data_IF_074702569468
#
_entry.id   IF_074702569468
#
_cell.length_a   1.000
_cell.length_b   1.000
_cell.length_c   1.000
_cell.angle_alpha   90.00
_cell.angle_beta   90.00
_cell.angle_gamma   90.00
#
_symmetry.space_group_name_H-M   'P 1'
#
loop_
_entity.id
_entity.type
_entity.pdbx_description
1 polymer ?
#
# COMPACT_ATOMS: atom_id res chain seq x y z
N UNK A 1 -36.91 2.09 34.00
CA UNK A 1 -36.67 1.02 33.45
C UNK A 1 -35.07 0.68 33.35
N UNK A 2 -35.25 -0.77 33.47
CA UNK A 2 -34.46 -1.77 33.45
C UNK A 2 -34.25 -1.90 31.87
N UNK A 3 -33.04 -1.22 31.37
CA UNK A 3 -32.96 -1.48 29.95
C UNK A 3 -31.79 -2.84 29.69
N UNK A 4 -32.67 -3.71 29.57
CA UNK A 4 -32.01 -5.00 29.35
C UNK A 4 -30.78 -4.88 28.06
N UNK A 5 -29.81 -4.55 28.56
CA UNK A 5 -28.57 -4.61 27.52
C UNK A 5 -28.41 -6.00 26.73
N UNK A 6 -28.58 -6.24 25.31
CA UNK A 6 -28.52 -7.26 24.92
C UNK A 6 -26.66 -7.74 24.57
N UNK A 7 -26.59 -9.17 25.10
CA UNK A 7 -25.66 -10.08 25.56
C UNK A 7 -25.29 -10.93 23.86
N UNK A 8 -24.21 -11.01 23.58
CA UNK A 8 -23.38 -11.99 22.48
C UNK A 8 -21.94 -12.96 22.77
N UNK A 9 -22.78 -14.00 22.21
CA UNK A 9 -21.86 -15.18 22.56
C UNK A 9 -20.39 -15.04 21.77
N UNK A 10 -19.56 -15.89 22.24
CA UNK A 10 -18.15 -15.66 21.58
C UNK A 10 -18.53 -16.29 20.13
N UNK A 11 -19.34 -17.54 20.05
CA UNK A 11 -19.66 -18.62 19.14
C UNK A 11 -20.00 -17.52 17.67
N UNK A 12 -21.46 -17.14 18.28
CA UNK A 12 -21.70 -15.77 17.25
C UNK A 12 -20.26 -15.03 17.04
N UNK A 13 -19.86 -14.16 17.77
CA UNK A 13 -18.99 -13.24 17.19
C UNK A 13 -17.75 -13.72 16.32
N UNK A 14 -17.26 -15.15 16.59
CA UNK A 14 -16.50 -16.12 15.81
C UNK A 14 -16.66 -16.22 14.12
N UNK A 15 -18.04 -16.39 14.64
CA UNK A 15 -19.04 -16.53 12.90
C UNK A 15 -19.07 -15.37 12.13
N UNK A 16 -19.86 -14.14 13.02
CA UNK A 16 -20.06 -12.65 12.35
C UNK A 16 -18.75 -12.32 12.15
N UNK A 17 -17.19 -12.34 12.71
CA UNK A 17 -15.75 -11.77 12.22
C UNK A 17 -15.28 -12.96 11.46
N UNK A 18 -15.84 -14.28 10.71
CA UNK A 18 -14.81 -14.91 10.41
C UNK A 18 -13.72 -15.79 11.05
N UNK A 19 -13.18 -15.14 12.36
CA UNK A 19 -12.39 -16.27 12.75
C UNK A 19 -12.15 -16.43 14.35
N UNK A 20 -11.70 -17.42 14.38
CA UNK A 20 -11.87 -18.55 15.53
C UNK A 20 -11.94 -17.73 17.08
N UNK A 21 -12.80 -18.58 17.56
CA UNK A 21 -13.51 -18.25 19.07
C UNK A 21 -12.50 -17.40 19.81
N UNK A 22 -10.99 -18.29 20.00
CA UNK A 22 -10.01 -18.21 20.60
C UNK A 22 -9.28 -16.59 20.01
N UNK A 23 -9.20 -16.47 18.57
CA UNK A 23 -8.94 -15.03 18.56
C UNK A 23 -9.78 -14.05 18.80
N UNK A 24 -11.23 -14.09 18.89
CA UNK A 24 -12.48 -13.31 19.78
C UNK A 24 -11.96 -13.17 21.04
N UNK A 25 -11.57 -14.53 21.76
CA UNK A 25 -11.20 -13.89 23.42
C UNK A 25 -10.12 -13.26 23.36
N UNK A 26 -8.85 -13.57 23.07
CA UNK A 26 -7.83 -12.48 23.02
C UNK A 26 -7.92 -11.59 22.39
N UNK A 27 -8.60 -10.55 21.66
CA UNK A 27 -9.11 -9.61 21.33
C UNK A 27 -10.05 -9.09 22.32
N UNK A 28 -10.83 -9.39 22.40
CA UNK A 28 -11.92 -9.09 23.63
C UNK A 28 -10.85 -8.60 25.26
N UNK A 29 -10.05 -9.75 25.25
CA UNK A 29 -9.54 -9.38 27.03
C UNK A 29 -8.25 -8.20 26.76
N UNK A 30 -7.54 -8.24 25.60
CA UNK A 30 -6.50 -7.50 25.03
C UNK A 30 -7.46 -5.95 25.34
N UNK A 31 -8.67 -5.38 24.99
CA UNK A 31 -9.52 -4.61 25.21
C UNK A 31 -9.85 -4.25 26.35
N UNK A 32 -9.50 -5.13 27.39
CA UNK A 32 -10.11 -5.06 28.60
C UNK A 32 -11.67 -5.35 28.90
N UNK A 33 -12.43 -5.86 27.78
CA UNK A 33 -13.69 -6.42 27.50
C UNK A 33 -13.86 -7.19 28.74
N UNK A 34 -14.13 -7.63 29.57
CA UNK A 34 -14.94 -8.78 29.82
C UNK A 34 -16.59 -9.35 30.18
N UNK A 35 -16.61 -11.20 29.75
CA UNK A 35 -17.78 -11.34 29.98
C UNK A 35 -18.86 -10.92 31.16
N UNK A 36 -20.33 -10.46 30.79
CA UNK A 36 -20.52 -9.81 31.93
C UNK A 36 -21.95 -10.94 32.15
N UNK A 37 -22.35 -11.92 31.14
CA UNK A 37 -23.17 -12.92 32.07
C UNK A 37 -23.37 -14.09 31.22
N UNK A 38 -22.76 -15.29 32.26
CA UNK A 38 -22.70 -16.60 31.69
C UNK A 38 -21.54 -16.79 30.13
N UNK A 39 -20.82 -15.93 30.43
CA UNK A 39 -19.61 -16.52 29.35
C UNK A 39 -20.00 -15.77 27.74
N UNK A 40 -21.03 -14.59 27.89
CA UNK A 40 -21.31 -13.81 27.13
C UNK A 40 -20.88 -12.19 27.11
N UNK A 41 -20.62 -11.61 26.10
CA UNK A 41 -20.40 -10.08 26.26
C UNK A 41 -21.45 -9.25 26.02
N UNK A 42 -21.20 -8.01 26.61
CA UNK A 42 -22.21 -6.57 26.16
C UNK A 42 -22.00 -6.37 24.34
N UNK A 43 -23.05 -5.94 23.91
CA UNK A 43 -23.22 -6.10 22.46
C UNK A 43 -22.40 -4.84 22.40
N UNK A 44 -23.00 -3.64 23.00
CA UNK A 44 -22.09 -1.90 23.14
C UNK A 44 -20.62 -2.02 23.18
N UNK A 45 -20.46 -3.00 24.27
CA UNK A 45 -18.60 -3.21 23.94
C UNK A 45 -17.77 -2.98 22.87
N UNK A 46 -18.58 -4.35 22.73
CA UNK A 46 -18.06 -5.12 21.73
C UNK A 46 -18.17 -4.52 20.15
N UNK A 47 -19.34 -4.07 20.02
CA UNK A 47 -19.53 -2.48 18.43
C UNK A 47 -18.69 -1.73 18.92
N UNK A 48 -18.44 -1.07 19.92
CA UNK A 48 -17.14 -0.11 20.15
C UNK A 48 -16.07 -0.33 19.75
N UNK A 49 -15.70 -2.07 20.41
CA UNK A 49 -14.62 -2.30 19.47
C UNK A 49 -13.82 -2.30 18.44
N UNK A 50 -15.42 -3.20 17.31
CA UNK A 50 -15.83 -3.30 16.10
C UNK A 50 -15.19 -2.06 15.24
N UNK A 51 -15.91 -1.18 16.18
CA UNK A 51 -15.78 0.42 15.27
C UNK A 51 -14.61 0.84 15.70
N UNK A 52 -13.71 0.90 16.68
CA UNK A 52 -12.59 1.02 17.06
C UNK A 52 -11.45 0.75 16.63
N UNK A 53 -11.81 -0.22 16.02
CA UNK A 53 -10.36 -1.22 15.57
C UNK A 53 -10.65 -1.94 14.27
N UNK A 54 -12.07 -1.88 13.89
CA UNK A 54 -12.86 -2.41 12.29
C UNK A 54 -12.31 -3.79 12.28
N UNK A 55 -13.11 -4.74 11.73
CA UNK A 55 -13.19 -6.23 11.27
C UNK A 55 -11.48 -6.40 10.90
N UNK A 56 -10.93 -7.71 11.44
CA UNK A 56 -9.70 -7.69 11.60
C UNK A 56 -8.62 -6.80 11.33
N UNK A 57 -7.60 -6.41 11.89
CA UNK A 57 -6.44 -6.17 12.28
C UNK A 57 -6.02 -7.52 12.01
N UNK A 58 -5.37 -7.59 10.77
CA UNK A 58 -4.10 -8.83 10.14
C UNK A 58 -3.69 -9.32 11.44
N UNK A 59 -3.60 -10.28 11.61
CA UNK A 59 -2.24 -11.19 12.37
C UNK A 59 -1.40 -11.09 12.14
N UNK A 60 -0.43 -11.57 13.69
CA UNK A 60 0.60 -11.04 13.21
C UNK A 60 1.66 -11.74 11.98
N UNK A 61 1.47 -12.99 11.80
CA UNK A 61 2.07 -13.30 10.57
C UNK A 61 1.57 -12.60 9.42
N UNK A 62 0.27 -11.77 9.10
CA UNK A 62 -0.30 -11.28 7.78
C UNK A 62 0.72 -9.38 7.90
N UNK A 63 0.93 -9.11 9.18
CA UNK A 63 1.45 -8.40 9.52
C UNK A 63 2.61 -8.07 9.28
N UNK A 64 3.12 -9.34 9.49
CA UNK A 64 5.08 -9.55 8.53
C UNK A 64 4.56 -9.87 7.89
N UNK A 65 4.03 -10.79 6.93
CA UNK A 65 3.34 -10.36 5.09
C UNK A 65 3.71 -8.96 4.48
N UNK A 66 2.31 -8.10 5.14
CA UNK A 66 2.66 -6.83 4.99
C UNK A 66 4.00 -6.13 4.92
N UNK A 67 4.55 -6.12 6.07
CA UNK A 67 5.68 -5.39 6.56
C UNK A 67 6.86 -6.06 5.46
N UNK A 68 6.74 -7.16 5.13
CA UNK A 68 7.70 -7.54 4.10
C UNK A 68 7.61 -6.83 2.37
N UNK A 69 6.47 -6.78 2.10
CA UNK A 69 5.74 -6.30 0.89
C UNK A 69 5.91 -5.09 1.15
N UNK A 70 5.71 -4.32 1.76
CA UNK A 70 5.86 -2.75 2.05
C UNK A 70 7.70 -2.38 1.82
N UNK A 71 8.75 -3.43 2.54
CA UNK A 71 10.09 -3.40 2.02
C UNK A 71 10.51 -3.57 0.84
N UNK A 72 9.67 -4.82 -0.19
CA UNK A 72 10.01 -5.01 -1.30
C UNK A 72 9.04 -3.94 -2.43
N UNK A 73 8.20 -3.65 -1.97
CA UNK A 73 7.62 -1.94 -2.74
C UNK A 73 8.58 -0.83 -2.81
N UNK A 74 9.23 -0.12 -1.67
CA UNK A 74 10.29 0.76 -1.34
C UNK A 74 11.76 -0.02 -2.12
N UNK A 75 11.85 -1.43 -1.69
CA UNK A 75 12.96 -1.54 -2.90
C UNK A 75 12.78 -1.21 -4.25
N UNK A 76 11.68 -1.85 -4.66
CA UNK A 76 11.22 -1.57 -6.23
C UNK A 76 10.79 -0.21 -6.79
N UNK A 77 10.61 0.96 -5.93
CA UNK A 77 10.57 2.27 -6.03
C UNK A 77 12.04 3.05 -6.00
N UNK A 78 13.20 2.84 -5.13
CA UNK A 78 14.16 3.15 -5.34
C UNK A 78 14.83 2.44 -7.04
N UNK A 79 14.92 1.34 -6.96
CA UNK A 79 15.12 0.84 -8.50
C UNK A 79 14.44 1.70 -9.84
N UNK A 80 13.41 2.16 -9.64
CA UNK A 80 12.42 2.67 -10.63
C UNK A 80 13.05 4.07 -10.58
N UNK A 81 13.22 4.67 -9.44
CA UNK A 81 14.30 5.93 -9.87
C UNK A 81 15.22 6.41 -10.29
N UNK A 82 16.45 5.23 -9.66
CA UNK A 82 17.62 4.59 -10.82
C UNK A 82 17.73 4.82 -12.20
N UNK A 83 16.71 4.04 -12.58
CA UNK A 83 16.29 3.91 -13.86
C UNK A 83 15.86 4.99 -14.53
N UNK A 84 15.16 5.69 -14.03
CA UNK A 84 14.31 7.09 -14.63
C UNK A 84 15.48 8.40 -14.66
N UNK A 85 16.40 7.90 -13.44
CA UNK A 85 17.52 9.12 -13.64
C UNK A 85 18.16 8.30 -14.72
N UNK A 86 18.97 6.82 -14.63
CA UNK A 86 19.66 6.66 -15.60
C UNK A 86 19.04 7.06 -17.45
N UNK A 87 17.59 6.62 -17.87
CA UNK A 87 16.83 6.87 -18.83
C UNK A 87 17.31 8.64 -18.92
N UNK A 88 16.85 9.81 -18.38
CA UNK A 88 16.91 10.98 -18.33
C UNK A 88 18.79 11.19 -19.18
N UNK A 89 19.71 11.18 -18.53
CA UNK A 89 20.74 10.76 -18.58
C UNK A 89 20.75 11.05 -20.29
N UNK A 90 20.90 9.51 -21.04
CA UNK A 90 21.00 8.78 -22.05
C UNK A 90 20.21 9.65 -22.68
N UNK A 91 18.79 10.06 -22.95
CA UNK A 91 17.86 11.03 -23.40
C UNK A 91 18.82 12.52 -23.74
N UNK A 92 19.37 13.09 -22.69
CA UNK A 92 20.41 13.95 -22.92
C UNK A 92 21.30 13.70 -23.96
N UNK A 93 21.87 12.74 -23.52
CA UNK A 93 23.03 12.86 -24.50
C UNK A 93 22.55 12.17 -26.34
N UNK A 94 21.65 11.22 -26.25
CA UNK A 94 20.61 11.19 -27.98
C UNK A 94 20.28 12.98 -28.01
N UNK A 95 20.01 13.92 -27.23
CA UNK A 95 19.41 14.70 -27.93
C UNK A 95 20.87 15.75 -28.34
N UNK A 96 21.85 16.20 -27.20
CA UNK A 96 22.88 16.79 -27.96
C UNK A 96 23.59 15.80 -29.15
N UNK A 97 23.55 14.41 -29.44
CA UNK A 97 24.24 14.00 -30.76
C UNK A 97 23.40 14.38 -32.02
N UNK A 98 21.93 13.95 -32.06
CA UNK A 98 21.03 14.91 -33.17
C UNK A 98 21.36 16.21 -33.08
N UNK A 99 21.26 17.04 -32.09
CA UNK A 99 21.78 18.56 -32.33
C UNK A 99 23.46 18.43 -33.42
N UNK A 100 24.27 17.99 -32.80
CA UNK A 100 25.54 18.19 -33.43
C UNK A 100 25.57 17.39 -34.94
N UNK A 101 24.28 17.00 -35.28
CA UNK A 101 24.25 16.16 -36.49
C UNK A 101 23.51 17.03 -37.24
N UNK A 102 22.19 17.49 -37.03
CA UNK A 102 21.47 18.44 -37.68
C UNK A 102 22.69 19.62 -37.90
N UNK A 103 23.63 20.66 -37.07
CA UNK A 103 24.32 21.59 -37.51
C UNK A 103 25.36 21.30 -38.45
N UNK A 104 25.84 19.97 -38.42
CA UNK A 104 26.55 19.84 -40.08
C UNK A 104 26.12 19.43 -40.97
N UNK A 105 24.67 18.80 -41.22
CA UNK A 105 24.15 18.74 -42.30
C UNK A 105 23.67 19.99 -42.65
N UNK A 106 23.36 21.18 -42.21
CA UNK A 106 23.08 22.58 -42.44
C UNK A 106 24.31 22.99 -43.08
N UNK A 107 25.24 22.95 -42.57
CA UNK A 107 26.68 23.17 -42.94
C UNK A 107 27.27 22.42 -44.26
N UNK A 108 26.66 21.33 -44.50
CA UNK A 108 27.14 20.57 -45.61
C UNK A 108 25.84 21.19 -47.02
N UNK A 109 24.86 21.24 -46.07
CA UNK A 109 23.38 21.79 -47.40
C UNK A 109 24.37 23.37 -47.98
N UNK A 110 24.47 24.24 -47.01
CA UNK A 110 24.95 25.48 -47.71
C UNK A 110 26.06 25.28 -48.48
N UNK A 111 26.89 24.43 -47.88
CA UNK A 111 28.01 24.67 -49.34
C UNK A 111 27.69 23.85 -50.60
N UNK A 112 26.61 23.17 -50.69
CA UNK A 112 26.55 22.39 -51.94
C UNK A 112 25.38 23.38 -52.79
N UNK A 113 24.28 24.17 -51.54
CA UNK A 113 23.66 25.29 -52.67
C UNK A 113 25.07 26.58 -53.31
N UNK A 114 25.67 26.66 -52.53
CA UNK A 114 26.90 28.11 -52.81
C UNK A 114 27.63 26.91 -53.89
N UNK A 115 27.88 26.08 -53.92
CA UNK A 115 28.37 25.73 -55.16
C UNK A 115 27.67 25.33 -56.30
N UNK A 116 26.67 25.25 -56.84
CA UNK A 116 25.49 24.81 -57.51
C UNK A 116 24.82 26.27 -57.92
N UNK A 117 25.28 27.29 -57.27
CA UNK A 117 24.75 28.70 -57.79
C UNK A 117 25.98 29.74 -58.01
N UNK A 118 26.89 29.29 -58.42
CA UNK A 118 28.50 29.58 -59.26
C UNK A 118 28.10 28.76 -60.65
#
# INVERSE_FOLDING_TARGET
>A
MIVECPHVGIRELSEAWGVSARTVKEWLASAGIKTVVRGRYRVSDVTRYADQYGKPKLSNRERLEVMQLQKALDNANAEIAELQECLLKVSGVTADAVQKIVRQMKKETEIVEMRQSR
#
